data_IF_087786705189
#
_entry.id   IF_087786705189
#
_cell.length_a   1.000
_cell.length_b   1.000
_cell.length_c   1.000
_cell.angle_alpha   90.00
_cell.angle_beta   90.00
_cell.angle_gamma   90.00
#
_symmetry.space_group_name_H-M   'P 1'
#
loop_
_entity.id
_entity.type
_entity.pdbx_description
1 polymer ?
#
# COMPACT_ATOMS: atom_id res chain seq x y z
N UNK A 1 -0.11 -7.42 12.96
CA UNK A 1 1.17 -6.91 13.03
C UNK A 1 2.09 -8.00 12.96
N UNK A 2 2.62 -8.18 12.22
CA UNK A 2 4.01 -9.11 11.91
C UNK A 2 5.15 -8.30 11.18
N UNK A 3 6.06 -8.45 11.55
CA UNK A 3 7.30 -8.00 10.92
C UNK A 3 7.70 -8.91 10.06
N UNK A 4 7.79 -8.32 8.19
CA UNK A 4 8.00 -9.38 6.84
C UNK A 4 9.19 -10.06 7.58
N UNK A 5 10.29 -9.74 8.07
CA UNK A 5 11.58 -9.99 8.25
C UNK A 5 11.65 -11.73 8.81
N UNK A 6 10.92 -11.28 9.84
CA UNK A 6 10.25 -12.93 11.13
C UNK A 6 9.77 -13.55 10.20
N UNK A 7 8.17 -13.16 8.93
CA UNK A 7 7.43 -14.20 8.22
C UNK A 7 8.64 -14.64 7.19
N UNK A 8 9.50 -13.82 6.60
CA UNK A 8 10.43 -14.60 5.51
C UNK A 8 11.86 -15.81 5.95
N UNK A 9 12.02 -15.59 7.02
CA UNK A 9 12.92 -16.18 8.16
C UNK A 9 12.24 -17.32 8.69
N UNK A 10 11.00 -17.41 8.55
CA UNK A 10 10.37 -18.74 9.13
C UNK A 10 10.60 -18.31 10.62
N UNK A 11 10.52 -17.11 11.39
CA UNK A 11 10.29 -17.20 12.45
C UNK A 11 8.85 -17.23 13.57
N UNK A 12 8.30 -18.03 12.60
CA UNK A 12 6.63 -18.08 13.21
C UNK A 12 6.30 -19.64 14.19
N UNK A 13 5.31 -18.90 14.72
CA UNK A 13 4.90 -19.97 15.30
C UNK A 13 4.17 -21.59 14.73
N UNK A 14 5.20 -22.70 14.35
CA UNK A 14 4.24 -23.50 14.03
C UNK A 14 3.71 -24.49 14.51
N UNK A 15 3.47 -24.58 15.75
CA UNK A 15 2.91 -25.10 16.55
C UNK A 15 3.36 -26.88 16.26
N UNK A 16 2.95 -27.65 15.98
CA UNK A 16 2.59 -29.29 15.53
C UNK A 16 2.71 -29.05 13.93
N UNK A 17 2.64 -28.34 13.40
CA UNK A 17 3.18 -28.60 11.62
C UNK A 17 4.34 -28.99 11.65
N UNK A 18 4.62 -30.09 10.41
CA UNK A 18 5.65 -30.41 10.09
C UNK A 18 6.05 -29.46 8.76
N UNK A 19 7.37 -28.69 8.89
CA UNK A 19 8.38 -28.18 8.50
C UNK A 19 8.94 -28.52 7.28
N UNK A 20 9.03 -27.27 6.00
CA UNK A 20 9.92 -27.80 5.27
C UNK A 20 11.54 -27.69 5.69
N UNK A 21 12.24 -28.16 4.36
CA UNK A 21 13.51 -27.90 4.49
C UNK A 21 13.64 -26.03 4.62
N UNK A 22 14.65 -25.93 5.16
CA UNK A 22 14.81 -24.09 5.07
C UNK A 22 15.16 -23.45 3.92
N UNK A 23 15.52 -23.70 2.42
CA UNK A 23 15.54 -23.61 1.54
C UNK A 23 14.03 -23.84 0.82
N UNK A 24 13.37 -24.43 0.73
CA UNK A 24 11.89 -24.85 -0.02
C UNK A 24 11.14 -23.58 1.18
N UNK A 25 11.27 -23.93 2.49
CA UNK A 25 10.12 -22.96 3.35
C UNK A 25 10.20 -21.12 2.95
N UNK A 26 11.59 -21.09 2.78
CA UNK A 26 11.87 -19.62 2.28
C UNK A 26 11.24 -19.52 1.07
N UNK A 27 11.34 -20.22 0.03
CA UNK A 27 10.39 -19.95 -0.95
C UNK A 27 9.21 -20.12 -1.08
N UNK A 28 8.65 -20.39 -0.10
CA UNK A 28 7.26 -20.71 -0.02
C UNK A 28 6.33 -19.48 1.19
N UNK A 29 7.44 -19.13 1.90
CA UNK A 29 7.02 -18.17 2.68
C UNK A 29 7.38 -16.43 1.83
N UNK A 30 7.96 -16.51 1.03
CA UNK A 30 8.08 -15.47 0.01
C UNK A 30 7.12 -15.47 -0.42
N UNK A 31 6.36 -16.41 -1.46
CA UNK A 31 5.32 -16.69 -2.73
C UNK A 31 4.32 -16.46 -1.26
N UNK A 32 4.11 -16.35 -0.34
CA UNK A 32 3.28 -16.07 0.54
C UNK A 32 2.56 -14.79 0.57
N UNK A 33 3.70 -14.42 1.46
CA UNK A 33 3.69 -12.73 1.85
C UNK A 33 3.49 -12.18 0.19
N UNK A 34 4.09 -12.33 -0.70
CA UNK A 34 3.76 -11.65 -2.31
C UNK A 34 2.27 -11.84 -2.46
N UNK A 35 1.61 -13.16 -2.01
CA UNK A 35 0.20 -13.19 -2.67
C UNK A 35 -0.51 -12.31 -1.59
N UNK A 36 -0.17 -12.29 -0.71
CA UNK A 36 -0.67 -11.28 0.54
C UNK A 36 -1.19 -9.81 -0.06
N UNK A 37 0.55 -9.38 -0.41
CA UNK A 37 0.02 -8.00 -1.35
C UNK A 37 -0.73 -7.64 -2.23
N UNK A 38 -0.26 -8.91 -3.40
CA UNK A 38 -0.82 -8.79 -4.42
C UNK A 38 -2.51 -9.09 -4.33
N UNK A 39 -3.13 -9.74 -3.61
CA UNK A 39 -4.81 -9.48 -2.92
C UNK A 39 -5.50 -8.80 -2.37
N UNK A 40 -4.24 -7.72 -1.69
CA UNK A 40 -4.48 -6.72 -1.13
C UNK A 40 -4.86 -7.35 0.11
N UNK A 41 -4.46 -8.13 0.54
CA UNK A 41 -5.18 -8.93 1.85
C UNK A 41 -3.63 -8.07 3.42
N UNK A 42 -2.65 -7.50 3.07
CA UNK A 42 -2.14 -7.16 4.17
C UNK A 42 -1.48 -5.54 3.22
N UNK A 43 -0.99 -4.64 4.32
CA UNK A 43 -0.19 -3.26 4.02
C UNK A 43 1.28 -3.67 4.48
N UNK A 44 1.92 -3.28 3.64
CA UNK A 44 3.65 -3.48 3.41
C UNK A 44 4.01 -1.99 4.32
N UNK A 45 3.71 -1.60 5.43
CA UNK A 45 4.43 -0.81 6.37
C UNK A 45 5.74 -0.35 6.59
N UNK A 46 6.47 0.22 5.91
CA UNK A 46 7.70 0.57 6.32
C UNK A 46 7.79 1.60 7.37
N UNK A 47 8.75 0.84 8.08
CA UNK A 47 9.19 1.31 9.47
C UNK A 47 10.58 2.04 9.66
N UNK A 48 11.04 2.53 10.76
CA UNK A 48 12.57 2.36 11.07
C UNK A 48 13.20 1.68 11.43
N UNK A 49 12.65 0.48 11.73
CA UNK A 49 12.97 -1.48 11.70
C UNK A 49 12.68 -2.18 10.76
N UNK A 50 12.62 -2.09 9.70
CA UNK A 50 12.24 -2.56 8.82
C UNK A 50 10.67 -2.56 8.66
N UNK A 51 10.13 -3.54 7.56
CA UNK A 51 8.70 -3.92 7.26
C UNK A 51 8.03 -4.20 8.29
N UNK A 52 7.20 -3.44 8.20
CA UNK A 52 5.86 -4.84 9.04
C UNK A 52 4.55 -5.07 7.63
N UNK A 53 3.89 -6.60 7.72
CA UNK A 53 3.08 -6.44 7.09
C UNK A 53 1.70 -6.71 8.19
N UNK A 54 0.91 -5.59 7.91
CA UNK A 54 -0.36 -5.10 8.36
C UNK A 54 -1.64 -6.01 8.00
N UNK A 55 -2.43 -6.51 8.31
CA UNK A 55 -3.67 -7.24 8.57
C UNK A 55 -4.83 -6.67 8.81
N UNK A 56 -5.62 -5.60 8.27
CA UNK A 56 -6.65 -5.14 8.69
C UNK A 56 -7.84 -5.74 9.60
N UNK A 57 -8.03 -6.97 8.95
CA UNK A 57 -9.07 -7.99 10.29
C UNK A 57 -8.28 -8.61 11.26
N UNK A 58 -7.37 -8.53 11.33
CA UNK A 58 -6.52 -9.32 11.98
C UNK A 58 -6.21 -8.45 13.66
N UNK A 59 -6.62 -6.66 14.01
CA UNK A 59 -6.77 -5.82 14.90
C UNK A 59 -7.66 -6.56 15.91
N UNK A 60 -6.97 -6.29 16.92
CA UNK A 60 -8.18 -6.56 18.63
C UNK A 60 -8.74 -5.86 18.83
N UNK A 61 -7.86 -4.73 18.98
CA UNK A 61 -8.55 -3.40 20.06
C UNK A 61 -9.57 -2.82 19.09
N UNK A 62 -10.79 -2.70 19.98
CA UNK A 62 -11.60 -1.88 19.47
C UNK A 62 -11.73 -0.37 19.71
N UNK A 63 -12.52 0.17 18.40
CA UNK A 63 -12.43 1.65 19.18
C UNK A 63 -13.12 2.66 19.54
N UNK A 64 -12.29 3.15 20.62
CA UNK A 64 -12.75 3.94 21.74
C UNK A 64 -14.26 4.41 21.46
N UNK A 65 -15.21 4.06 22.12
CA UNK A 65 -15.92 5.52 21.87
C UNK A 65 -15.82 6.82 21.83
N UNK A 66 -15.81 7.45 20.52
CA UNK A 66 -15.79 8.96 20.52
C UNK A 66 -16.86 9.63 21.27
N UNK A 67 -16.50 10.79 22.28
CA UNK A 67 -17.59 11.69 22.53
C UNK A 67 -18.31 12.58 21.48
N UNK A 68 -18.66 12.42 20.44
CA UNK A 68 -18.89 13.13 19.42
C UNK A 68 -19.17 12.28 18.48
N UNK A 69 -19.75 11.18 17.88
CA UNK A 69 -19.82 10.31 17.05
C UNK A 69 -19.60 11.27 15.68
N UNK A 70 -18.68 11.32 14.99
CA UNK A 70 -18.21 12.10 13.53
C UNK A 70 -19.86 11.63 12.79
N UNK A 71 -20.16 12.54 12.01
CA UNK A 71 -21.56 12.28 11.19
C UNK A 71 -21.45 11.84 10.43
N UNK A 72 -22.33 10.60 10.88
CA UNK A 72 -22.49 9.40 10.19
C UNK A 72 -23.14 10.19 8.78
N UNK A 73 -22.63 9.80 7.53
CA UNK A 73 -23.50 10.25 5.80
C UNK A 73 -24.16 9.02 5.55
N UNK A 74 -23.13 8.04 5.74
CA UNK A 74 -23.65 6.85 4.91
C UNK A 74 -23.28 5.43 5.43
N UNK A 75 -24.71 4.50 5.39
CA UNK A 75 -24.23 3.16 6.07
C UNK A 75 -25.11 1.68 4.55
N UNK A 76 -24.17 1.47 4.27
CA UNK A 76 -23.79 0.10 3.57
C UNK A 76 -24.30 -0.71 4.35
N UNK A 77 -24.94 -1.61 3.65
CA UNK A 77 -25.62 -2.86 4.26
C UNK A 77 -24.91 -4.23 3.16
N UNK A 78 -24.48 -5.64 3.15
CA UNK A 78 -23.49 -6.44 2.41
C UNK A 78 -23.76 -7.59 2.99
N UNK A 79 -23.49 -8.63 2.25
CA UNK A 79 -23.29 -10.26 2.25
C UNK A 79 -22.07 -10.53 1.74
N UNK A 80 -21.30 -11.35 2.00
CA UNK A 80 -20.38 -12.21 1.70
C UNK A 80 -18.93 -12.43 1.90
N UNK A 81 -18.04 -12.94 1.97
CA UNK A 81 -16.91 -12.72 2.75
C UNK A 81 -16.52 -12.02 3.21
N UNK A 82 -17.38 -11.01 4.87
CA UNK A 82 -17.05 -9.86 5.16
C UNK A 82 -15.74 -9.81 5.19
N UNK A 83 -14.71 -10.31 6.09
CA UNK A 83 -13.65 -10.28 6.34
C UNK A 83 -12.82 -9.77 5.36
N UNK A 84 -12.41 -10.23 4.13
CA UNK A 84 -12.09 -10.05 3.20
C UNK A 84 -11.83 -8.81 2.20
N UNK A 85 -13.62 -8.77 2.12
CA UNK A 85 -14.45 -7.49 1.55
C UNK A 85 -13.45 -6.06 2.20
N UNK A 86 -13.90 -6.17 3.51
CA UNK A 86 -13.32 -5.30 4.81
C UNK A 86 -11.62 -5.22 4.38
N UNK A 87 -11.15 -6.02 4.48
CA UNK A 87 -9.58 -6.11 4.47
C UNK A 87 -9.30 -5.45 2.99
N UNK A 88 -9.67 -5.88 1.99
CA UNK A 88 -9.41 -5.12 0.60
C UNK A 88 -9.59 -3.81 0.32
N UNK A 89 -11.02 -3.72 1.33
CA UNK A 89 -11.08 -2.15 0.79
C UNK A 89 -10.29 -1.40 2.05
N UNK A 90 -9.85 -1.50 3.07
CA UNK A 90 -8.79 -0.79 3.85
C UNK A 90 -7.61 -0.50 3.45
N UNK A 91 -7.35 -2.21 2.50
CA UNK A 91 -6.12 -1.94 1.94
C UNK A 91 -6.00 -0.97 0.92
N UNK A 92 -7.18 -1.63 0.06
CA UNK A 92 -6.72 -0.76 -1.13
C UNK A 92 -6.71 0.62 -1.40
N UNK A 93 -7.70 1.20 -0.06
CA UNK A 93 -7.68 3.01 0.31
C UNK A 93 -6.48 3.38 0.99
N UNK A 94 -5.43 2.77 1.09
CA UNK A 94 -3.93 3.07 2.04
C UNK A 94 -3.29 2.93 1.05
N UNK A 95 -3.74 2.51 -0.18
CA UNK A 95 -2.66 2.57 -1.26
C UNK A 95 -3.14 3.27 -2.66
N UNK A 96 -4.20 4.01 -2.33
CA UNK A 96 -5.24 5.05 -3.64
C UNK A 96 -4.01 6.60 -3.64
N UNK A 97 -3.29 6.45 -2.31
CA UNK A 97 -2.42 8.19 -2.63
C UNK A 97 -3.67 9.22 -2.05
N UNK A 98 -4.75 9.34 -1.90
CA UNK A 98 -5.38 10.11 -1.79
C UNK A 98 -5.25 10.20 -0.83
N UNK A 99 -5.97 8.78 0.15
CA UNK A 99 -6.69 8.72 1.31
C UNK A 99 -5.40 7.76 2.62
N UNK A 100 -4.40 8.77 2.98
CA UNK A 100 -2.91 8.21 3.94
C UNK A 100 -3.77 7.47 5.30
N UNK A 101 -3.29 6.20 5.17
CA UNK A 101 -3.95 5.75 6.67
C UNK A 101 -3.14 5.97 8.04
N UNK A 102 -4.56 6.16 8.92
CA UNK A 102 -4.70 7.14 9.91
C UNK A 102 -4.30 5.62 10.93
N UNK A 103 -5.30 5.41 11.50
CA UNK A 103 -5.84 4.41 12.53
C UNK A 103 -6.54 2.99 12.40
N UNK A 104 -5.94 1.88 12.64
CA UNK A 104 -6.45 0.45 11.96
C UNK A 104 -7.31 -0.33 13.84
N UNK A 105 -8.55 -0.36 13.80
CA UNK A 105 -9.17 -1.43 14.55
C UNK A 105 -9.87 -2.64 14.10
N UNK A 106 -10.25 -3.40 14.94
CA UNK A 106 -10.64 -4.17 15.19
C UNK A 106 -12.07 -4.54 13.85
N UNK A 107 -12.92 -3.80 13.58
CA UNK A 107 -13.57 -3.74 12.10
C UNK A 107 -13.92 -2.17 12.06
N UNK A 108 -12.91 -1.28 12.15
CA UNK A 108 -12.99 0.29 11.57
C UNK A 108 -11.48 0.76 11.05
N UNK A 109 -11.61 1.64 10.53
CA UNK A 109 -9.96 2.22 9.55
C UNK A 109 -10.60 3.84 9.51
N UNK A 110 -9.79 4.50 10.03
CA UNK A 110 -9.53 6.23 9.68
C UNK A 110 -8.22 6.40 8.77
N UNK A 111 -8.78 7.23 8.03
CA UNK A 111 -7.81 8.10 6.95
C UNK A 111 -7.79 9.23 6.73
N UNK A 112 -6.73 9.98 6.53
CA UNK A 112 -6.29 11.52 6.47
C UNK A 112 -6.59 11.66 5.25
N UNK A 113 -7.68 12.85 4.96
CA UNK A 113 -7.69 13.59 3.48
C UNK A 113 -6.30 14.44 3.31
N UNK A 114 -6.32 14.75 1.50
CA UNK A 114 -4.73 15.52 1.13
C UNK A 114 -4.96 17.00 2.20
N UNK A 115 -6.11 17.34 2.76
CA UNK A 115 -6.50 18.31 3.54
C UNK A 115 -6.31 18.46 5.34
N UNK A 116 -5.55 17.01 5.61
CA UNK A 116 -5.34 16.88 7.28
C UNK A 116 -6.72 16.21 7.53
N UNK A 117 -7.86 16.36 7.30
CA UNK A 117 -9.04 15.66 7.99
C UNK A 117 -9.54 14.69 7.85
N UNK A 118 -9.46 13.74 8.79
CA UNK A 118 -10.09 12.52 9.49
C UNK A 118 -11.50 11.83 8.71
N UNK A 119 -11.13 10.64 7.65
CA UNK A 119 -12.34 10.24 7.38
C UNK A 119 -12.13 9.01 7.72
N UNK A 120 -13.59 8.28 7.82
CA UNK A 120 -13.10 6.60 8.50
C UNK A 120 -14.08 5.66 7.97
N UNK A 121 -14.36 4.32 8.09
CA UNK A 121 -15.27 3.49 8.43
C UNK A 121 -15.36 2.67 9.56
N UNK A 122 -16.66 1.79 9.67
CA UNK A 122 -16.58 1.12 10.85
C UNK A 122 -17.31 -0.05 10.46
N UNK A 123 -17.32 -1.19 10.12
CA UNK A 123 -18.09 -2.35 9.91
C UNK A 123 -18.91 -2.97 10.84
N UNK A 124 -20.08 -3.29 11.02
CA UNK A 124 -20.72 -4.08 12.18
C UNK A 124 -21.01 -5.78 11.28
N UNK A 125 -20.62 -6.62 11.90
CA UNK A 125 -20.79 -8.21 11.68
C UNK A 125 -22.64 -7.86 12.07
N UNK A 126 -23.36 -8.93 11.30
CA UNK A 126 -24.50 -9.09 11.23
C UNK A 126 -24.64 -10.48 11.32
N UNK A 127 -26.42 -10.89 12.09
CA UNK A 127 -26.21 -12.55 11.99
C UNK A 127 -26.53 -12.85 10.27
N UNK A 128 -26.32 -14.18 9.88
CA UNK A 128 -26.23 -14.98 8.88
C UNK A 128 -25.25 -14.30 7.29
N UNK A 129 -24.25 -13.87 8.14
CA UNK A 129 -22.96 -13.51 7.19
C UNK A 129 -23.35 -11.99 6.55
N UNK A 130 -23.99 -11.41 6.87
CA UNK A 130 -24.42 -9.88 6.28
C UNK A 130 -23.64 -8.70 7.57
N UNK A 131 -23.14 -7.73 7.11
CA UNK A 131 -22.33 -6.93 7.45
C UNK A 131 -23.18 -5.21 7.46
N UNK A 132 -23.10 -4.56 7.81
CA UNK A 132 -23.30 -2.70 8.37
C UNK A 132 -21.34 -2.40 7.98
N UNK A 133 -21.73 -1.26 6.88
CA UNK A 133 -20.04 -0.53 6.79
C UNK A 133 -21.02 0.60 7.07
N UNK A 134 -20.51 1.50 8.23
CA UNK A 134 -21.21 3.31 8.59
C UNK A 134 -19.60 4.08 8.63
N UNK A 135 -19.90 4.89 7.07
CA UNK A 135 -19.24 5.74 6.97
C UNK A 135 -19.40 6.95 7.28
N UNK A 136 -18.14 7.89 7.84
CA UNK A 136 -18.22 9.34 8.40
C UNK A 136 -16.43 9.78 7.88
N UNK A 137 -16.90 11.12 8.54
CA UNK A 137 -16.41 12.46 8.68
C UNK A 137 -16.27 12.99 9.55
N UNK A 138 -14.73 13.72 9.53
CA UNK A 138 -14.55 15.36 10.16
C UNK A 138 -15.08 16.48 9.58
N UNK A 139 -15.94 17.17 10.64
CA UNK A 139 -16.52 18.35 10.42
C UNK A 139 -16.02 19.01 9.23
N UNK A 140 -16.69 19.82 8.70
CA UNK A 140 -15.79 20.58 7.35
C UNK A 140 -14.93 19.84 5.73
N UNK A 141 -15.15 18.60 6.10
CA UNK A 141 -14.39 17.61 5.29
C UNK A 141 -15.22 18.04 3.68
N UNK A 142 -14.56 18.96 2.73
CA UNK A 142 -15.44 19.21 1.74
C UNK A 142 -16.24 18.19 1.04
N UNK A 143 -16.77 18.50 0.30
CA UNK A 143 -18.31 17.54 -0.16
C UNK A 143 -17.38 16.87 -1.91
N UNK A 144 -16.63 17.16 -2.26
CA UNK A 144 -16.06 16.29 -3.40
C UNK A 144 -15.06 15.55 -2.94
N UNK A 145 -14.29 15.59 -1.60
CA UNK A 145 -13.20 14.44 -0.90
C UNK A 145 -14.94 13.05 -0.07
N UNK A 146 -15.98 14.08 0.62
CA UNK A 146 -16.73 13.13 1.37
C UNK A 146 -17.22 11.84 -0.43
N UNK A 147 -17.53 13.00 -1.43
CA UNK A 147 -18.24 11.84 -2.81
C UNK A 147 -17.45 10.80 -2.88
N UNK A 148 -15.97 11.58 -3.46
CA UNK A 148 -15.19 10.27 -3.23
C UNK A 148 -15.27 9.21 -2.79
N UNK A 149 -14.51 8.99 -1.49
CA UNK A 149 -14.59 8.42 -0.13
C UNK A 149 -15.86 7.22 -0.42
N UNK A 150 -16.69 7.60 -0.19
CA UNK A 150 -18.64 7.46 -0.09
C UNK A 150 -18.54 6.32 -1.43
N UNK A 151 -18.20 6.99 -2.91
CA UNK A 151 -18.10 6.19 -4.18
C UNK A 151 -17.20 5.16 -4.02
N UNK A 152 -15.85 5.59 -3.56
CA UNK A 152 -14.99 4.67 -3.42
C UNK A 152 -15.75 3.27 -2.42
N UNK A 153 -16.28 3.77 -1.68
CA UNK A 153 -16.33 2.28 -0.60
C UNK A 153 -17.93 1.76 -1.28
N UNK A 154 -18.45 2.28 -1.80
CA UNK A 154 -19.86 1.75 -2.99
C UNK A 154 -19.29 1.01 -4.25
N UNK A 155 -18.33 1.31 -4.85
CA UNK A 155 -17.72 0.38 -6.38
C UNK A 155 -17.22 -0.78 -6.12
N UNK A 156 -16.58 -0.45 -4.40
CA UNK A 156 -15.32 -1.69 -4.24
C UNK A 156 -16.59 -2.62 -3.34
N UNK A 157 -17.55 -2.66 -2.74
CA UNK A 157 -18.94 -3.29 -2.03
C UNK A 157 -19.25 -4.31 -3.37
N UNK A 158 -19.64 -3.26 -4.21
CA UNK A 158 -20.81 -3.65 -5.41
C UNK A 158 -20.11 -4.77 -6.58
N UNK A 159 -18.08 -4.39 -6.21
CA UNK A 159 -17.49 -5.33 -6.69
C UNK A 159 -17.14 -6.82 -5.88
N UNK A 160 -17.13 -6.76 -4.89
CA UNK A 160 -16.91 -7.79 -3.54
C UNK A 160 -17.42 -8.67 -3.00
N UNK A 161 -18.70 -7.97 -2.86
CA UNK A 161 -20.06 -8.35 -2.08
C UNK A 161 -20.94 -9.63 -3.11
N UNK A 162 -21.23 -10.79 -1.83
CA UNK A 162 -21.97 -11.99 -2.99
C UNK A 162 -23.02 -11.86 -2.23
N UNK A 163 -24.50 -11.84 -2.69
CA UNK A 163 -24.62 -11.36 -3.89
C UNK A 163 -24.33 -9.89 -4.25
N UNK A 164 -24.31 -9.45 -5.58
CA UNK A 164 -24.12 -8.23 -5.80
C UNK A 164 -25.45 -7.21 -4.97
N UNK A 165 -26.28 -7.61 -5.30
CA UNK A 165 -27.55 -6.93 -5.18
C UNK A 165 -28.26 -7.02 -3.87
N UNK A 166 -27.06 -7.78 -2.70
CA UNK A 166 -27.09 -7.26 -0.95
C UNK A 166 -26.44 -6.38 -1.23
N UNK A 167 -25.76 -5.65 -1.61
CA UNK A 167 -25.78 -4.31 -1.45
C UNK A 167 -26.54 -3.17 -1.10
N UNK A 168 -26.76 -2.32 -0.29
CA UNK A 168 -27.95 -1.02 0.26
C UNK A 168 -27.15 -0.38 0.46
N UNK A 169 -26.80 1.08 -0.03
CA UNK A 169 -26.81 2.42 0.48
C UNK A 169 -27.81 3.28 1.19
N UNK A 170 -28.14 3.18 2.53
CA UNK A 170 -28.83 4.36 3.43
C UNK A 170 -27.63 4.94 3.45
N UNK A 171 -28.92 6.40 3.24
CA UNK A 171 -28.29 8.08 3.25
C UNK A 171 -28.63 8.39 4.75
N UNK A 172 -27.99 9.24 5.34
CA UNK A 172 -28.15 9.85 6.75
C UNK A 172 -28.05 11.35 6.74
N UNK A 173 -28.86 12.15 7.35
CA UNK A 173 -29.37 13.43 6.79
C UNK A 173 -29.41 14.19 7.92
N UNK A 174 -28.74 15.18 8.36
CA UNK A 174 -28.71 16.19 9.31
C UNK A 174 -29.30 17.68 9.14
N UNK A 175 -30.51 17.78 9.47
CA UNK A 175 -30.88 19.14 9.64
C UNK A 175 -30.28 20.48 9.68
N UNK A 176 -29.90 21.19 8.48
CA UNK A 176 -28.45 22.58 8.35
C UNK A 176 -29.57 23.28 9.17
N UNK A 177 -30.64 23.51 9.51
CA UNK A 177 -31.30 24.65 10.40
C UNK A 177 -31.13 24.78 12.15
N UNK A 178 -30.96 23.38 12.44
CA UNK A 178 -30.62 22.85 13.71
C UNK A 178 -29.70 21.87 14.22
N UNK A 179 -29.05 21.50 13.33
CA UNK A 179 -28.21 20.04 13.43
C UNK A 179 -28.28 18.65 14.03
N UNK A 180 -29.80 18.70 13.90
CA UNK A 180 -30.35 17.45 14.60
C UNK A 180 -30.69 16.37 13.28
N UNK A 181 -29.89 15.39 13.78
CA UNK A 181 -30.41 14.26 13.08
C UNK A 181 -31.25 13.53 12.25
N UNK A 182 -31.73 13.85 11.47
CA UNK A 182 -33.12 12.78 10.54
C UNK A 182 -33.23 11.49 11.02
N UNK A 183 -33.59 10.64 12.21
CA UNK A 183 -33.71 9.26 12.35
C UNK A 183 -34.46 8.52 11.03
N UNK A 184 -35.79 9.37 10.86
CA UNK A 184 -36.89 8.30 10.38
C UNK A 184 -36.57 8.04 8.78
N UNK A 185 -36.00 7.13 8.77
CA UNK A 185 -35.35 6.56 7.75
C UNK A 185 -36.74 5.89 6.52
N UNK A 186 -38.04 5.67 7.18
CA UNK A 186 -38.83 5.38 6.59
C UNK A 186 -38.95 6.09 5.82
N UNK A 187 -39.40 7.29 6.53
CA UNK A 187 -39.77 8.40 6.20
C UNK A 187 -38.87 9.36 5.03
N UNK A 188 -37.76 9.29 5.29
CA UNK A 188 -36.80 9.27 3.58
C UNK A 188 -37.17 8.74 2.57
N UNK A 189 -37.70 7.15 2.97
CA UNK A 189 -37.43 6.53 1.87
C UNK A 189 -39.17 6.40 0.80
N UNK A 190 -40.11 6.93 1.61
CA UNK A 190 -41.31 6.96 1.08
C UNK A 190 -41.29 8.03 0.54
N UNK A 191 -40.29 9.29 0.79
CA UNK A 191 -40.57 10.23 -0.18
C UNK A 191 -39.74 10.67 -1.09
N UNK A 192 -38.53 9.78 -1.13
CA UNK A 192 -37.61 9.45 -2.12
C UNK A 192 -38.26 8.81 -3.76
N UNK A 193 -39.04 7.53 -2.94
CA UNK A 193 -39.89 6.94 -3.69
C UNK A 193 -40.99 7.35 -4.38
N UNK A 194 -41.80 8.77 -3.77
CA UNK A 194 -42.39 9.87 -4.76
C UNK A 194 -41.99 10.40 -5.05
N UNK A 195 -40.80 10.84 -5.39
CA UNK A 195 -40.10 11.43 -6.41
C UNK A 195 -39.95 13.04 -5.09
N UNK A 196 -40.11 12.91 -3.95
CA UNK A 196 -40.05 14.41 -2.90
C UNK A 196 -38.74 14.34 -2.85
N UNK A 197 -38.01 15.38 -2.92
CA UNK A 197 -36.61 16.00 -2.66
C UNK A 197 -36.25 16.53 -1.25
N UNK A 198 -36.97 16.57 -0.52
CA UNK A 198 -36.73 17.30 0.97
C UNK A 198 -37.76 16.63 2.09
N UNK A 199 -37.70 16.84 3.26
CA UNK A 199 -38.13 16.13 4.06
C UNK A 199 -38.47 17.52 5.73
N UNK A 200 -39.43 17.24 6.35
CA UNK A 200 -39.39 18.56 7.38
C UNK A 200 -38.77 17.92 8.42
N UNK A 201 -37.72 19.08 9.29
CA UNK A 201 -37.19 18.38 10.70
C UNK A 201 -38.39 18.18 11.72
N UNK A 202 -38.25 16.57 13.01
CA UNK A 202 -39.45 17.01 13.11
C UNK A 202 -38.91 18.14 14.47
N UNK A 203 -37.72 19.02 14.81
CA UNK A 203 -37.36 19.43 15.89
C UNK A 203 -37.75 21.13 15.45
N UNK A 204 -37.06 21.42 14.22
CA UNK A 204 -37.60 23.16 13.96
C UNK A 204 -38.03 22.91 13.06
N UNK A 205 -39.02 22.41 12.60
CA UNK A 205 -39.81 22.03 11.35
C UNK A 205 -39.35 23.08 9.92
N UNK A 206 -38.00 23.37 9.82
CA UNK A 206 -37.31 23.75 8.79
C UNK A 206 -37.20 22.36 7.61
N UNK A 207 -37.06 23.02 6.32
CA UNK A 207 -36.74 21.79 5.17
C UNK A 207 -35.66 21.61 4.93
N UNK A 208 -35.49 19.93 5.00
CA UNK A 208 -34.00 19.63 4.94
C UNK A 208 -33.96 18.74 3.61
N UNK A 209 -32.99 19.19 2.71
CA UNK A 209 -33.13 18.62 1.43
C UNK A 209 -32.51 17.02 1.27
N UNK A 210 -33.36 15.97 0.72
CA UNK A 210 -33.16 15.08 0.44
C UNK A 210 -32.11 14.72 -0.82
N UNK A 211 -32.31 15.13 -1.72
CA UNK A 211 -31.27 15.39 -2.91
C UNK A 211 -30.56 16.70 -2.77
N UNK A 212 -29.15 16.46 -2.22
CA UNK A 212 -27.89 17.44 -1.92
C UNK A 212 -26.89 17.34 -2.82
N UNK A 213 -26.27 18.04 -2.73
CA UNK A 213 -25.04 18.15 -4.07
C UNK A 213 -24.09 16.80 -3.53
N UNK A 214 -23.67 15.86 -2.60
CA UNK A 214 -23.43 14.91 -2.34
C UNK A 214 -24.46 14.08 -3.02
N UNK A 215 -25.70 13.79 -3.55
CA UNK A 215 -26.30 12.85 -4.22
C UNK A 215 -26.22 13.52 -5.54
N UNK A 216 -26.29 14.27 -5.84
CA UNK A 216 -25.92 15.11 -7.24
C UNK A 216 -24.73 14.45 -7.52
N UNK A 217 -23.43 14.78 -6.86
CA UNK A 217 -22.00 14.10 -7.37
C UNK A 217 -22.00 12.77 -7.57
N UNK A 218 -22.84 12.33 -6.20
CA UNK A 218 -22.18 10.77 -6.36
C UNK A 218 -23.05 10.18 -7.70
N UNK A 219 -24.23 10.57 -8.25
CA UNK A 219 -24.79 10.04 -9.65
C UNK A 219 -23.85 10.27 -10.76
N UNK A 220 -22.99 11.31 -10.55
CA UNK A 220 -22.37 11.65 -11.86
C UNK A 220 -21.10 10.82 -12.37
N UNK A 221 -20.97 10.66 -13.45
CA UNK A 221 -19.87 9.92 -14.32
C UNK A 221 -18.69 10.44 -13.81
N UNK A 222 -18.27 11.64 -13.76
CA UNK A 222 -17.07 12.08 -13.38
C UNK A 222 -16.15 11.56 -12.17
N UNK A 223 -16.82 11.41 -11.02
CA UNK A 223 -17.10 10.82 -9.64
C UNK A 223 -16.24 9.49 -9.81
N UNK A 224 -17.19 8.87 -10.59
CA UNK A 224 -17.34 7.17 -10.98
C UNK A 224 -15.62 6.98 -11.89
N UNK A 225 -15.12 7.70 -12.55
CA UNK A 225 -13.95 7.74 -13.33
C UNK A 225 -12.84 7.74 -12.42
N UNK A 226 -12.90 9.08 -11.54
CA UNK A 226 -11.90 9.36 -10.68
C UNK A 226 -11.80 8.49 -9.59
N UNK A 227 -12.93 7.61 -9.55
CA UNK A 227 -12.77 6.34 -8.34
C UNK A 227 -11.91 4.93 -8.88
N UNK A 228 -12.05 4.51 -9.88
CA UNK A 228 -11.49 4.16 -11.19
C UNK A 228 -10.32 4.46 -11.17
N UNK A 229 -9.68 5.60 -11.37
CA UNK A 229 -8.64 6.21 -11.43
C UNK A 229 -7.16 5.41 -10.43
N UNK A 230 -8.49 6.01 -9.07
CA UNK A 230 -7.93 6.00 -7.73
C UNK A 230 -7.50 4.42 -7.35
N UNK A 231 -8.79 3.71 -8.29
CA UNK A 231 -8.23 1.88 -7.45
C UNK A 231 -7.72 1.39 -8.99
N UNK A 232 -7.30 1.24 -10.09
CA UNK A 232 -5.85 1.73 -10.35
C UNK A 232 -4.88 1.67 -10.07
N UNK A 233 -4.68 3.10 -9.53
CA UNK A 233 -3.47 3.26 -8.93
C UNK A 233 -3.28 2.53 -7.70
N UNK A 234 -4.01 2.13 -7.36
CA UNK A 234 -4.04 1.32 -5.63
C UNK A 234 -3.34 0.18 -6.25
N UNK A 235 -4.05 -0.59 -7.25
CA UNK A 235 -3.57 -1.90 -7.89
C UNK A 235 -1.68 -1.94 -8.20
N UNK A 236 -1.51 -0.64 -9.09
CA UNK A 236 -0.15 -0.30 -9.61
C UNK A 236 0.47 0.00 -8.04
N UNK A 237 0.02 0.33 -7.10
CA UNK A 237 1.26 0.39 -6.07
C UNK A 237 1.39 -0.68 -5.30
N UNK A 238 0.77 -1.94 -5.24
CA UNK A 238 -0.11 -3.05 -4.39
C UNK A 238 0.91 -3.89 -5.23
N UNK A 239 0.92 -3.74 -6.64
CA UNK A 239 1.88 -4.90 -7.84
C UNK A 239 3.34 -3.80 -7.87
N UNK A 240 3.67 -2.79 -7.19
CA UNK A 240 5.23 -2.28 -7.17
C UNK A 240 5.63 -2.95 -5.97
N UNK A 241 4.92 -2.80 -4.55
CA UNK A 241 5.85 -3.63 -3.16
C UNK A 241 5.44 -4.74 -2.96
N UNK A 242 4.84 -5.53 -4.05
CA UNK A 242 4.78 -7.15 -4.22
C UNK A 242 6.23 -7.23 -5.07
N UNK A 243 6.45 -6.82 -6.00
CA UNK A 243 7.45 -6.98 -6.66
C UNK A 243 8.66 -6.72 -5.97
N UNK A 244 8.58 -5.48 -5.39
CA UNK A 244 10.07 -5.32 -4.39
C UNK A 244 10.36 -6.32 -3.27
N UNK A 245 9.29 -6.92 -2.93
CA UNK A 245 9.84 -7.70 -2.23
C UNK A 245 10.23 -9.57 -3.07
N UNK A 246 10.00 -9.27 -4.12
CA UNK A 246 10.26 -10.69 -5.14
C UNK A 246 11.73 -10.45 -5.43
N UNK A 247 12.34 -8.99 -5.27
CA UNK A 247 13.71 -8.66 -6.07
C UNK A 247 14.53 -8.94 -4.69
N UNK A 248 13.94 -8.31 -3.60
CA UNK A 248 14.79 -8.38 -2.19
C UNK A 248 15.17 -10.28 -2.07
N UNK A 249 14.07 -11.09 -2.25
CA UNK A 249 14.19 -12.22 -2.13
C UNK A 249 15.52 -13.04 -3.06
N UNK A 250 15.12 -12.87 -4.23
CA UNK A 250 16.15 -12.95 -4.91
C UNK A 250 17.78 -12.54 -5.01
N UNK A 251 17.61 -11.23 -4.43
CA UNK A 251 18.70 -10.63 -4.24
C UNK A 251 19.42 -11.40 -3.10
N UNK A 252 19.15 -11.92 -2.22
CA UNK A 252 19.41 -13.06 -0.86
C UNK A 252 19.93 -14.11 -1.65
N UNK A 253 18.98 -15.15 -2.76
CA UNK A 253 19.14 -15.94 -2.89
C UNK A 253 20.07 -15.98 -3.94
N UNK A 254 21.12 -14.97 -4.58
CA UNK A 254 22.11 -14.88 -5.53
C UNK A 254 23.28 -14.68 -4.59
N UNK A 255 23.45 -13.91 -3.61
CA UNK A 255 24.21 -13.83 -2.44
C UNK A 255 24.51 -14.49 -1.27
N UNK A 256 23.43 -15.54 -1.64
CA UNK A 256 23.36 -16.61 -1.12
C UNK A 256 24.65 -17.79 -1.47
N UNK A 257 23.79 -18.06 -3.03
CA UNK A 257 24.46 -18.72 -4.03
C UNK A 257 26.11 -18.33 -3.93
N UNK A 258 26.28 -17.27 -4.18
CA UNK A 258 27.18 -16.42 -3.94
C UNK A 258 28.61 -16.58 -2.78
N UNK A 259 27.60 -17.51 -1.83
CA UNK A 259 28.61 -17.07 -0.32
C UNK A 259 28.48 -16.48 0.49
N UNK A 260 28.04 -15.28 -0.13
CA UNK A 260 28.24 -13.91 0.58
C UNK A 260 27.03 -13.70 1.72
N UNK A 261 27.08 -12.61 2.43
CA UNK A 261 26.52 -12.42 3.56
C UNK A 261 25.17 -11.23 3.22
N UNK A 262 23.85 -11.25 3.25
CA UNK A 262 23.05 -10.32 2.67
C UNK A 262 22.23 -9.92 3.63
N UNK A 263 21.77 -8.58 3.92
CA UNK A 263 21.60 -8.70 4.90
C UNK A 263 20.26 -6.94 4.73
N UNK A 264 19.01 -6.74 4.76
CA UNK A 264 18.38 -5.62 4.70
C UNK A 264 18.28 -4.86 5.58
N UNK A 265 18.62 -3.89 5.17
CA UNK A 265 18.58 -2.34 6.18
C UNK A 265 17.59 -1.46 6.40
N UNK A 266 17.65 -1.47 7.71
CA UNK A 266 16.43 -1.45 8.56
C UNK A 266 15.96 0.16 8.58
N UNK A 267 16.39 1.10 7.48
CA UNK A 267 15.98 2.58 7.65
C UNK A 267 15.96 2.85 6.05
N UNK A 268 15.05 1.99 5.02
CA UNK A 268 15.04 2.55 3.73
C UNK A 268 15.15 3.68 3.12
N UNK A 269 14.26 4.59 4.09
CA UNK A 269 14.55 5.72 3.50
C UNK A 269 15.15 6.98 3.23
N UNK A 270 16.70 6.48 3.23
CA UNK A 270 17.97 7.03 2.23
C UNK A 270 18.08 6.67 1.13
N UNK A 271 17.54 5.73 0.54
CA UNK A 271 17.78 5.27 -0.69
C UNK A 271 18.67 3.81 -0.92
N UNK A 272 19.06 2.83 0.07
CA UNK A 272 19.84 2.02 0.35
C UNK A 272 18.86 0.80 0.68
N UNK A 273 18.55 -0.08 0.18
CA UNK A 273 17.64 -0.84 0.29
C UNK A 273 18.18 -2.41 1.06
N UNK A 274 19.24 -2.64 1.07
CA UNK A 274 20.13 -3.79 1.30
C UNK A 274 21.17 -3.46 0.97
N UNK A 275 22.40 -4.69 1.99
CA UNK A 275 23.50 -4.50 1.89
C UNK A 275 24.35 -6.35 1.10
N UNK A 276 25.05 -6.52 0.98
CA UNK A 276 26.48 -7.42 0.45
C UNK A 276 27.67 -7.56 1.37
N UNK A 277 27.76 -7.89 2.84
CA UNK A 277 29.10 -8.31 3.33
C UNK A 277 29.59 -9.00 2.51
N UNK A 278 30.89 -8.77 2.05
CA UNK A 278 32.12 -10.40 1.29
C UNK A 278 32.26 -10.95 2.74
N UNK A 279 32.72 -12.23 2.44
CA UNK A 279 33.41 -13.13 3.10
C UNK A 279 35.25 -13.31 2.73
N UNK A 280 36.45 -13.35 3.32
CA UNK A 280 37.34 -13.24 3.20
C UNK A 280 37.29 -14.90 2.54
N UNK A 281 38.69 -15.48 2.17
CA UNK A 281 39.23 -16.65 1.79
C UNK A 281 38.96 -17.85 2.74
N UNK A 282 38.96 -17.09 4.03
CA UNK A 282 38.43 -18.12 5.02
C UNK A 282 37.24 -18.14 5.22
N UNK A 283 36.43 -17.80 4.58
CA UNK A 283 34.67 -18.06 4.63
C UNK A 283 34.03 -16.90 5.81
N UNK A 284 35.13 -15.78 6.28
CA UNK A 284 34.66 -15.00 7.19
C UNK A 284 34.51 -13.63 6.80
N UNK A 285 33.08 -13.34 7.85
CA UNK A 285 32.80 -11.76 7.58
C UNK A 285 34.19 -10.98 7.21
N UNK A 286 34.00 -9.69 6.22
CA UNK A 286 35.68 -9.41 5.72
C UNK A 286 35.36 -7.71 6.32
N UNK A 287 34.06 -7.15 6.83
CA UNK A 287 33.63 -6.13 6.79
C UNK A 287 33.25 -4.99 5.74
N UNK A 288 34.05 -5.58 4.42
CA UNK A 288 34.16 -4.56 3.18
C UNK A 288 32.54 -5.32 2.64
N UNK A 289 31.97 -4.57 1.98
CA UNK A 289 31.01 -4.66 1.20
C UNK A 289 30.33 -3.87 -0.08
N UNK A 290 28.86 -4.21 -0.61
CA UNK A 290 28.33 -3.17 -1.17
C UNK A 290 27.07 -3.45 -0.84
N UNK A 291 26.90 -1.67 -0.77
CA UNK A 291 25.15 -1.20 -1.10
C UNK A 291 24.51 -1.52 -1.91
N UNK A 292 23.28 -1.55 -1.70
CA UNK A 292 22.27 -2.32 -2.95
C UNK A 292 20.99 -1.06 -3.30
N UNK A 293 20.38 -0.18 -3.90
CA UNK A 293 19.12 0.26 -4.00
C UNK A 293 18.64 -1.09 -4.93
N UNK A 294 17.13 -1.36 -4.67
CA UNK A 294 16.60 -2.23 -5.45
C UNK A 294 15.49 -1.62 -6.16
N UNK A 295 15.29 -1.98 -7.53
CA UNK A 295 14.28 -1.45 -8.19
C UNK A 295 13.23 -2.31 -8.68
N UNK A 296 11.91 -2.59 -9.05
CA UNK A 296 11.22 -3.66 -9.43
C UNK A 296 10.20 -3.28 -10.31
N UNK A 297 10.40 -3.63 -11.40
CA UNK A 297 9.02 -3.32 -12.56
C UNK A 297 9.78 -2.48 -13.57
N UNK A 298 8.98 -2.49 -14.57
CA UNK A 298 9.48 -1.67 -15.82
C UNK A 298 9.44 -0.36 -15.80
N UNK A 299 8.75 0.24 -14.35
CA UNK A 299 8.59 1.42 -14.91
C UNK A 299 9.04 3.00 -14.24
N UNK A 300 10.15 2.39 -14.20
CA UNK A 300 12.08 2.57 -13.51
C UNK A 300 12.52 2.81 -14.13
N UNK A 301 12.47 2.24 -15.60
CA UNK A 301 13.79 2.44 -16.83
C UNK A 301 12.75 2.81 -18.06
N UNK A 302 13.41 4.06 -18.38
CA UNK A 302 12.22 4.33 -20.02
C UNK A 302 13.32 4.25 -21.10
N UNK A 303 12.60 4.60 -22.16
CA UNK A 303 13.54 4.50 -23.03
C UNK A 303 13.61 6.05 -23.43
N UNK A 304 15.14 6.39 -23.86
CA UNK A 304 15.53 7.63 -24.19
C UNK A 304 15.47 8.00 -25.80
N UNK A 305 14.37 8.63 -26.28
CA UNK A 305 13.56 8.34 -27.86
C UNK A 305 14.80 9.15 -28.38
N UNK A 306 15.95 9.43 -28.36
CA UNK A 306 16.96 9.84 -29.46
C UNK A 306 18.21 8.81 -29.87
N UNK A 307 18.66 8.00 -28.77
CA UNK A 307 19.34 6.64 -28.43
C UNK A 307 18.67 4.88 -28.41
N UNK A 308 17.53 5.21 -28.06
CA UNK A 308 17.47 3.86 -27.23
C UNK A 308 18.09 3.72 -26.16
N UNK A 309 18.64 4.33 -25.43
CA UNK A 309 19.08 3.89 -24.25
C UNK A 309 18.18 4.11 -23.29
N UNK A 310 18.38 2.74 -22.42
CA UNK A 310 17.56 3.00 -20.86
C UNK A 310 18.22 3.55 -20.33
N UNK A 311 17.18 4.76 -19.39
CA UNK A 311 17.68 5.48 -18.74
C UNK A 311 16.64 5.87 -17.22
N UNK A 312 17.17 5.73 -15.91
CA UNK A 312 16.93 5.52 -14.81
C UNK A 312 16.56 7.40 -14.88
N UNK A 313 15.34 7.68 -13.86
CA UNK A 313 15.42 9.06 -13.12
C UNK A 313 15.90 9.01 -11.89
N UNK A 314 16.34 9.86 -11.28
CA UNK A 314 17.05 10.40 -10.08
C UNK A 314 15.65 11.46 -9.75
N UNK A 315 14.91 11.12 -8.48
CA UNK A 315 13.77 12.07 -8.26
C UNK A 315 14.51 12.86 -7.59
N UNK A 316 14.96 13.16 -6.59
CA UNK A 316 15.40 13.58 -5.36
C UNK A 316 17.27 13.51 -5.30
N UNK A 317 17.39 14.59 -5.45
CA UNK A 317 18.66 15.42 -5.50
C UNK A 317 19.44 14.51 -3.89
N UNK A 318 18.67 14.58 -2.86
CA UNK A 318 19.60 13.80 -1.92
C UNK A 318 19.99 12.66 -1.87
N UNK A 319 18.87 11.83 -2.44
CA UNK A 319 19.21 9.89 -2.58
C UNK A 319 20.78 10.09 -3.34
N UNK A 320 21.22 10.91 -4.33
CA UNK A 320 22.50 10.81 -5.35
C UNK A 320 23.06 11.32 -4.63
N UNK A 321 23.13 12.47 -3.45
CA UNK A 321 24.20 12.98 -2.64
C UNK A 321 24.39 12.03 -1.53
N UNK A 322 23.47 11.21 -0.76
CA UNK A 322 23.32 9.82 0.07
C UNK A 322 24.12 8.55 -0.59
N UNK A 323 23.96 8.85 -2.08
CA UNK A 323 24.87 7.38 -2.43
C UNK A 323 26.45 7.95 -2.46
N UNK A 324 26.48 8.56 -2.78
CA UNK A 324 27.76 9.30 -3.22
C UNK A 324 28.99 9.48 -2.03
N UNK A 325 28.04 9.66 -0.61
CA UNK A 325 28.35 9.99 0.77
C UNK A 325 29.11 8.18 1.52
N UNK A 326 28.60 7.23 0.46
CA UNK A 326 28.92 5.86 1.46
C UNK A 326 30.18 5.60 1.16
N UNK A 327 30.59 4.80 1.67
CA UNK A 327 32.07 4.04 2.03
C UNK A 327 32.32 2.92 1.10
N UNK A 328 31.44 2.77 0.71
CA UNK A 328 31.06 1.59 -0.31
C UNK A 328 30.41 1.49 -1.22
N UNK A 329 30.75 1.04 -2.24
CA UNK A 329 30.22 0.84 -4.31
C UNK A 329 28.31 0.92 -3.29
N UNK A 330 27.66 2.08 -3.96
CA UNK A 330 26.39 1.89 -4.19
C UNK A 330 25.64 0.90 -5.61
N UNK A 331 25.37 0.03 -5.85
CA UNK A 331 24.67 -0.47 -6.71
C UNK A 331 22.96 -0.28 -6.83
N UNK A 332 22.56 0.25 -8.45
CA UNK A 332 21.06 0.00 -8.33
C UNK A 332 20.96 -0.96 -9.33
N UNK A 333 19.62 -2.05 -8.64
CA UNK A 333 19.76 -3.35 -9.01
C UNK A 333 18.35 -3.18 -9.36
N UNK A 334 18.09 -3.76 -10.69
CA UNK A 334 16.91 -3.27 -11.38
C UNK A 334 16.56 -4.98 -11.90
N UNK A 335 15.19 -4.84 -11.57
CA UNK A 335 14.35 -6.21 -12.24
C UNK A 335 13.59 -6.17 -12.73
N UNK A 336 13.19 -6.50 -14.43
CA UNK A 336 12.72 -6.13 -15.18
C UNK A 336 11.45 -7.26 -14.67
N UNK A 337 9.83 -7.11 -15.69
CA UNK A 337 9.13 -7.64 -15.76
C UNK A 337 9.44 -9.63 -16.65
N UNK A 338 10.32 -8.85 -17.31
CA UNK A 338 11.11 -10.37 -17.77
C UNK A 338 11.59 -11.24 -17.25
N UNK A 339 11.91 -11.45 -15.90
CA UNK A 339 12.15 -11.46 -14.42
C UNK A 339 14.02 -11.34 -14.63
N UNK A 340 14.21 -10.81 -15.62
CA UNK A 340 15.57 -10.54 -15.61
C UNK A 340 16.24 -9.70 -14.14
N UNK A 341 17.35 -9.72 -13.97
CA UNK A 341 17.81 -9.00 -13.05
C UNK A 341 19.52 -8.39 -13.51
N UNK A 342 19.36 -7.14 -13.46
CA UNK A 342 20.48 -6.54 -14.14
C UNK A 342 21.20 -5.23 -12.90
N UNK A 343 22.81 -5.04 -12.28
CA UNK A 343 23.00 -4.29 -11.52
C UNK A 343 24.07 -3.57 -12.15
N UNK A 344 24.14 -2.06 -11.39
CA UNK A 344 24.98 -1.47 -12.62
C UNK A 344 25.87 -0.01 -11.00
N UNK A 345 26.97 -0.29 -10.75
CA UNK A 345 27.73 1.11 -10.14
C UNK A 345 27.46 2.22 -9.90
N UNK A 346 25.92 2.49 -9.61
CA UNK A 346 25.42 4.35 -9.70
C UNK A 346 26.17 5.12 -8.99
N UNK A 347 26.55 4.84 -7.59
CA UNK A 347 27.82 5.60 -7.12
C UNK A 347 28.95 6.47 -8.06
N UNK A 348 29.40 5.06 -8.98
CA UNK A 348 30.90 5.19 -10.03
C UNK A 348 30.82 5.85 -11.19
N UNK A 349 29.11 5.67 -11.42
CA UNK A 349 28.34 6.64 -12.10
C UNK A 349 28.51 8.25 -12.46
N UNK A 350 27.71 8.53 -10.60
CA UNK A 350 27.67 9.40 -10.41
C UNK A 350 28.99 10.71 -9.92
N UNK A 351 30.12 10.04 -9.74
CA UNK A 351 31.08 10.49 -9.81
C UNK A 351 31.62 11.11 -10.47
N UNK A 352 31.65 10.48 -11.73
CA UNK A 352 32.17 10.59 -13.48
C UNK A 352 30.97 11.80 -14.47
N UNK A 353 29.96 11.51 -13.93
CA UNK A 353 28.69 12.65 -14.39
C UNK A 353 28.48 14.11 -13.65
N UNK A 354 28.65 13.72 -11.67
CA UNK A 354 28.24 14.95 -11.12
C UNK A 354 27.22 14.95 -10.26
N UNK A 355 26.81 14.86 -9.31
CA UNK A 355 25.62 14.72 -8.06
C UNK A 355 24.29 15.05 -8.83
N UNK A 356 24.66 16.32 -9.25
CA UNK A 356 23.10 17.17 -10.39
C UNK A 356 22.79 16.28 -11.52
N UNK A 357 23.30 14.60 -12.05
CA UNK A 357 23.16 13.80 -12.82
C UNK A 357 21.39 13.28 -12.32
N UNK A 358 20.54 13.98 -13.19
CA UNK A 358 18.96 13.09 -12.84
C UNK A 358 19.09 11.93 -13.71
N UNK A 359 19.25 11.85 -14.75
CA UNK A 359 19.21 10.86 -15.92
C UNK A 359 20.53 9.81 -15.93
N UNK A 360 20.57 8.41 -15.29
CA UNK A 360 21.74 7.73 -15.32
C UNK A 360 21.12 7.16 -16.47
N UNK A 361 22.15 6.80 -17.71
CA UNK A 361 21.98 5.80 -18.61
C UNK A 361 22.27 4.34 -18.25
N UNK A 362 21.24 3.81 -18.03
CA UNK A 362 21.37 2.23 -17.08
C UNK A 362 22.33 0.68 -18.32
N UNK A 363 23.25 1.04 -18.03
CA UNK A 363 24.23 -0.26 -18.68
C UNK A 363 24.30 -0.98 -17.60
N UNK A 364 23.54 -1.86 -17.43
CA UNK A 364 23.65 -2.83 -15.90
C UNK A 364 23.97 -4.20 -16.72
N UNK A 365 24.87 -4.89 -15.62
CA UNK A 365 25.35 -6.11 -16.28
C UNK A 365 24.32 -7.08 -15.11
N UNK A 366 24.26 -8.74 -15.69
CA UNK A 366 23.46 -9.24 -15.04
C UNK A 366 23.97 -9.45 -13.22
N UNK A 367 22.79 -9.08 -12.58
CA UNK A 367 22.80 -9.87 -10.98
C UNK A 367 22.90 -11.14 -11.04
N UNK A 368 23.81 -11.54 -11.13
CA UNK A 368 24.39 -13.58 -10.72
C UNK A 368 24.97 -13.57 -9.74
N UNK A 369 25.08 -14.59 -9.21
CA UNK A 369 26.39 -15.47 -8.23
C UNK A 369 27.46 -15.04 -8.80
N UNK A 370 28.17 -15.44 -10.08
CA UNK A 370 29.16 -15.30 -10.57
C UNK A 370 29.69 -13.39 -10.74
N UNK A 371 28.63 -12.66 -10.97
CA UNK A 371 29.03 -11.72 -10.96
C UNK A 371 29.03 -10.88 -8.92
N UNK A 372 28.47 -11.28 -8.51
CA UNK A 372 28.71 -10.74 -7.00
C UNK A 372 29.90 -11.72 -6.74
N UNK A 373 30.53 -12.74 -7.08
CA UNK A 373 32.02 -13.27 -6.84
C UNK A 373 32.89 -12.31 -7.40
N UNK A 374 32.98 -11.56 -8.83
CA UNK A 374 33.46 -10.80 -9.62
C UNK A 374 33.51 -9.79 -9.02
N UNK A 375 32.64 -8.98 -8.11
CA UNK A 375 33.00 -7.67 -7.57
C UNK A 375 33.14 -8.16 -5.87
N UNK A 376 33.23 -9.10 -5.68
CA UNK A 376 33.88 -9.41 -3.94
C UNK A 376 35.01 -8.92 -4.43
N UNK A 377 35.65 -10.01 -5.62
CA UNK A 377 36.83 -10.07 -5.86
C UNK A 377 37.78 -8.43 -6.12
N UNK A 378 37.13 -7.59 -7.01
CA UNK A 378 37.36 -6.51 -6.72
C UNK A 378 37.43 -5.24 -5.46
N UNK A 379 36.40 -5.60 -4.56
CA UNK A 379 36.04 -5.08 -3.75
C UNK A 379 37.15 -5.47 -2.67
N UNK A 380 37.77 -6.13 -2.59
CA UNK A 380 38.76 -7.21 -1.56
C UNK A 380 40.24 -6.42 -1.63
N UNK A 381 40.58 -6.55 -2.93
CA UNK A 381 41.62 -6.36 -4.10
C UNK A 381 42.36 -4.74 -3.76
N UNK A 382 40.62 -4.05 -3.79
CA UNK A 382 40.75 -2.34 -3.87
C UNK A 382 41.20 -1.82 -2.54
N UNK A 383 41.36 -2.48 -1.63
CA UNK A 383 41.38 -1.73 -0.37
C UNK A 383 42.13 -2.28 0.77
#
# INVERSE_FOLDING_TARGET
>A
MVPEQRVLEGELDYKDMARLNEPDEKILLRAMAQTFLERALCIQEKTPLGNLLVFPSYFRRDKPDLPEHPNVLVTYRFSGPLDEIYTTLVVRLSYSEMFEKDELWKDAADFKTPEGRRVGLAMHKKAEGAAEIVVYFEAETPEDTKVTFIKYVHEHLLAKARPRESVTRVRSYICPHCDEPIENARAIEIRLKKGLNDIVCPVCEGRVPLFDLIEEKFASSAFQQKVRELDEQAGINLDNDSKELVLTGHAMAIAGEAGQIYRITAQPDWGIDAEIEFKNDKGQASGKRVYLQLKSGDSYLYQRQGDGAEVFTIKERRQAEYWLAQAYPVMLVIRGSDGKIRWMNVGEYLRRHGVETKQVVFEGEAFTAANVVGMRNRVLAGG
#
